data_IF_631519971031
#
_entry.id   IF_631519971031
#
_cell.length_a   1.000
_cell.length_b   1.000
_cell.length_c   1.000
_cell.angle_alpha   90.00
_cell.angle_beta   90.00
_cell.angle_gamma   90.00
#
_symmetry.space_group_name_H-M   'P 1'
#
loop_
_entity.id
_entity.type
_entity.pdbx_description
1 polymer ?
#
# COMPACT_ATOMS: atom_id res chain seq x y z
N UNK A 1 -3.27 58.46 2.30
CA UNK A 1 -3.03 57.00 1.38
C UNK A 1 -2.97 55.92 2.15
N UNK A 2 -4.49 55.83 2.71
CA UNK A 2 -4.78 54.44 3.05
C UNK A 2 -4.96 53.08 2.29
N UNK A 3 -5.17 53.49 1.07
CA UNK A 3 -6.03 52.69 0.21
C UNK A 3 -4.40 51.53 -0.30
N UNK A 4 -3.37 52.51 -0.85
CA UNK A 4 -2.36 51.53 -0.93
C UNK A 4 -1.38 50.88 -0.07
N UNK A 5 -1.33 51.21 1.13
CA UNK A 5 -0.90 50.53 2.17
C UNK A 5 -1.52 49.02 2.51
N UNK A 6 -2.44 49.22 2.31
CA UNK A 6 -3.92 48.10 2.97
C UNK A 6 -3.74 47.09 1.37
N UNK A 7 -3.93 47.51 -0.14
CA UNK A 7 -3.05 46.56 -0.86
C UNK A 7 -2.20 46.36 -1.29
N UNK A 8 -1.05 46.65 -0.82
CA UNK A 8 0.21 46.38 -0.20
C UNK A 8 0.44 45.37 0.65
N UNK A 9 -0.16 45.68 2.03
CA UNK A 9 -0.30 44.46 2.62
C UNK A 9 -1.35 43.02 3.00
N UNK A 10 -1.75 43.51 1.66
CA UNK A 10 -3.40 42.06 1.03
C UNK A 10 -2.07 40.92 0.47
N UNK A 11 -1.29 41.79 -0.15
CA UNK A 11 -0.44 40.88 -1.40
C UNK A 11 1.06 40.26 -0.94
N UNK A 12 1.16 41.02 0.43
CA UNK A 12 2.36 40.37 1.22
C UNK A 12 1.90 39.32 1.96
N UNK A 13 0.24 39.49 2.55
CA UNK A 13 -0.24 38.10 3.49
C UNK A 13 -0.63 36.95 2.86
N UNK A 14 -0.80 37.31 1.18
CA UNK A 14 -1.25 36.46 0.28
C UNK A 14 0.11 35.03 -0.67
N UNK A 15 1.23 36.30 0.30
CA UNK A 15 2.97 35.74 -0.31
C UNK A 15 3.02 34.51 0.83
N UNK A 16 2.97 35.39 2.01
CA UNK A 16 2.69 34.78 3.33
C UNK A 16 2.03 33.25 3.49
N UNK A 17 1.04 33.33 3.00
CA UNK A 17 0.36 32.35 3.58
C UNK A 17 0.93 30.73 3.15
N UNK A 18 1.60 29.93 3.76
CA UNK A 18 1.55 28.76 3.54
C UNK A 18 0.80 28.17 2.27
N UNK A 19 1.50 27.25 1.60
CA UNK A 19 0.41 26.61 1.05
C UNK A 19 0.05 25.06 1.21
N UNK A 20 -0.86 24.69 0.68
CA UNK A 20 -1.42 23.68 1.24
C UNK A 20 -0.79 22.34 1.27
N UNK A 21 -0.62 22.16 2.96
CA UNK A 21 0.47 21.23 2.99
C UNK A 21 -0.77 19.91 2.53
N UNK A 22 0.90 18.76 2.05
CA UNK A 22 -0.03 17.44 1.56
C UNK A 22 -0.60 16.99 2.79
N UNK A 23 -1.60 16.67 1.89
CA UNK A 23 -2.67 16.06 2.89
C UNK A 23 -3.02 14.65 2.92
N UNK A 24 -2.18 13.77 3.61
CA UNK A 24 -1.47 12.58 3.52
C UNK A 24 -0.76 12.21 4.44
N UNK A 25 -1.00 10.21 4.77
CA UNK A 25 0.47 9.91 4.89
C UNK A 25 1.12 9.60 3.99
N UNK A 26 2.69 10.02 4.00
CA UNK A 26 3.65 10.30 3.38
C UNK A 26 4.73 9.46 3.80
N UNK A 27 4.78 7.92 3.33
CA UNK A 27 6.20 7.24 3.52
C UNK A 27 7.25 7.23 3.11
N UNK A 28 8.15 7.16 3.76
CA UNK A 28 9.96 7.02 3.49
C UNK A 28 10.10 6.20 2.83
N UNK A 29 10.74 6.04 2.03
CA UNK A 29 11.40 4.66 1.14
C UNK A 29 11.51 3.38 2.30
N UNK A 30 11.52 2.45 1.41
CA UNK A 30 11.26 1.17 2.31
C UNK A 30 12.65 0.96 2.98
N UNK A 31 13.25 0.12 4.12
CA UNK A 31 14.13 0.21 4.60
C UNK A 31 14.76 -1.02 4.02
N UNK A 32 14.41 -2.07 3.69
CA UNK A 32 14.27 -3.13 2.90
C UNK A 32 13.46 -3.51 1.55
N UNK A 33 13.94 -2.60 0.61
CA UNK A 33 13.06 -2.83 -0.62
C UNK A 33 13.00 -4.30 -0.78
N UNK A 34 11.65 -5.03 -1.46
CA UNK A 34 11.64 -6.21 -2.00
C UNK A 34 11.47 -6.07 -3.39
N UNK A 35 11.76 -6.93 -3.80
CA UNK A 35 12.70 -7.13 -5.28
C UNK A 35 11.39 -8.31 -5.68
N UNK A 36 11.13 -7.71 -7.00
CA UNK A 36 9.91 -8.72 -7.74
C UNK A 36 10.48 -10.87 -7.73
N UNK A 37 11.27 -11.01 -8.01
CA UNK A 37 11.80 -12.42 -7.08
C UNK A 37 11.33 -12.23 -5.79
N UNK A 38 11.76 -11.82 -4.57
CA UNK A 38 11.51 -12.28 -3.22
C UNK A 38 9.61 -12.05 -3.27
N UNK A 39 9.00 -11.11 -3.64
CA UNK A 39 7.88 -11.09 -3.89
C UNK A 39 6.71 -11.97 -4.51
N UNK A 40 7.38 -12.54 -5.67
CA UNK A 40 6.91 -13.67 -6.40
C UNK A 40 7.13 -15.00 -5.26
N UNK A 41 8.11 -15.10 -4.98
CA UNK A 41 8.49 -16.26 -3.53
C UNK A 41 7.48 -16.41 -2.77
N UNK A 42 7.24 -14.99 -2.01
CA UNK A 42 6.16 -14.51 -1.21
C UNK A 42 4.52 -15.21 -1.90
N UNK A 43 4.06 -14.66 -2.57
CA UNK A 43 2.92 -15.12 -3.20
C UNK A 43 3.40 -16.50 -3.16
N UNK A 44 3.90 -17.08 -3.98
CA UNK A 44 3.57 -18.61 -4.68
C UNK A 44 3.71 -19.26 -3.27
N UNK A 45 4.60 -19.10 -1.43
CA UNK A 45 4.26 -19.76 -0.49
C UNK A 45 3.44 -19.66 -0.18
N UNK A 46 2.34 -18.14 -0.12
CA UNK A 46 0.81 -18.21 0.06
C UNK A 46 0.37 -19.21 -0.24
N UNK A 47 0.04 -19.29 -1.70
CA UNK A 47 -0.77 -20.15 -2.82
C UNK A 47 -0.44 -21.64 -2.00
N UNK A 48 0.60 -21.87 -2.42
CA UNK A 48 0.95 -23.28 -1.52
C UNK A 48 0.56 -23.91 -0.20
N UNK A 49 0.51 -22.91 0.61
CA UNK A 49 0.21 -22.96 2.01
C UNK A 49 -1.47 -23.00 2.25
N UNK A 50 -1.62 -22.37 1.21
CA UNK A 50 -3.32 -22.37 1.63
C UNK A 50 -4.04 -23.36 0.39
N UNK A 51 -3.91 -23.68 -0.91
CA UNK A 51 -4.04 -24.94 -1.71
C UNK A 51 -3.48 -25.99 -1.88
N UNK A 52 -1.88 -26.03 -0.68
CA UNK A 52 -1.62 -27.58 -0.92
C UNK A 52 -2.40 -28.52 0.06
N UNK A 53 -2.74 -28.16 1.15
CA UNK A 53 -3.30 -29.33 1.91
C UNK A 53 -4.64 -29.44 1.39
N UNK A 54 -5.55 -28.47 1.00
CA UNK A 54 -6.80 -28.67 -0.09
C UNK A 54 -6.18 -29.61 -1.15
N UNK A 55 -6.09 -29.21 -2.54
CA UNK A 55 -4.99 -30.03 -3.12
C UNK A 55 -4.83 -31.81 -2.39
N UNK A 56 -4.26 -31.88 -1.67
CA UNK A 56 -3.85 -33.13 -1.29
C UNK A 56 -5.54 -33.79 -0.66
N UNK A 57 -6.25 -33.06 0.23
CA UNK A 57 -7.18 -33.52 0.34
C UNK A 57 -8.49 -34.15 -0.84
N UNK A 58 -8.69 -33.33 -1.65
CA UNK A 58 -9.14 -33.60 -2.89
C UNK A 58 -8.65 -34.08 -3.52
N UNK A 59 -7.59 -34.98 -3.93
CA UNK A 59 -6.69 -35.71 -4.41
C UNK A 59 -7.02 -37.13 -4.14
N UNK A 60 -7.44 -37.38 -2.75
CA UNK A 60 -7.68 -38.49 -2.27
C UNK A 60 -9.07 -38.96 -2.04
N UNK A 61 -9.84 -37.80 -1.97
CA UNK A 61 -11.29 -38.24 -2.40
C UNK A 61 -11.83 -39.79 -2.35
N UNK A 62 -11.26 -40.32 -3.41
CA UNK A 62 -11.48 -41.59 -3.74
C UNK A 62 -10.64 -42.67 -3.34
N UNK A 63 -9.81 -42.62 -2.44
CA UNK A 63 -9.37 -43.41 -1.23
C UNK A 63 -9.87 -42.88 -0.05
N UNK A 64 -10.51 -41.77 0.53
CA UNK A 64 -11.36 -41.80 1.60
C UNK A 64 -13.02 -42.61 1.58
N UNK A 65 -13.37 -42.61 0.08
CA UNK A 65 -14.48 -43.38 -0.40
C UNK A 65 -14.74 -44.88 -0.09
N UNK A 66 -13.15 -45.32 -0.40
CA UNK A 66 -13.16 -46.79 -0.05
C UNK A 66 -13.80 -47.45 1.23
N UNK A 67 -14.91 -47.77 1.60
CA UNK A 67 -14.75 -48.04 2.98
C UNK A 67 -14.51 -49.83 2.82
N UNK A 68 -13.20 -50.28 3.30
CA UNK A 68 -12.89 -51.56 3.67
C UNK A 68 -13.97 -51.66 5.16
#
# INVERSE_FOLDING_TARGET
>A
MPLALLAARSVLRSVARPGPTPRGIVSGPPQNPLGPGESFIGFAAMFFACLGPAAWVMAHLDDYKKRE
#
